data_IF_993916180427
#
_entry.id   IF_993916180427
#
_cell.length_a   1.000
_cell.length_b   1.000
_cell.length_c   1.000
_cell.angle_alpha   90.00
_cell.angle_beta   90.00
_cell.angle_gamma   90.00
#
_symmetry.space_group_name_H-M   'P 1'
#
loop_
_entity.id
_entity.type
_entity.pdbx_description
1 polymer ?
#
# COMPACT_ATOMS: atom_id res chain seq x y z
N UNK A 1 38.37 -1.40 33.25
CA UNK A 1 37.81 -2.31 32.21
C UNK A 1 36.59 -3.44 32.32
N UNK A 2 35.90 -3.18 32.83
CA UNK A 2 34.62 -3.93 32.86
C UNK A 2 33.68 -4.00 32.82
N UNK A 3 33.55 -2.74 31.79
CA UNK A 3 32.09 -2.35 31.42
C UNK A 3 31.89 -2.95 30.05
N UNK A 4 32.93 -2.56 29.75
CA UNK A 4 32.66 -2.76 28.00
C UNK A 4 32.35 -4.67 27.16
N UNK A 5 32.25 -5.20 28.53
CA UNK A 5 31.49 -6.78 28.06
C UNK A 5 30.16 -6.57 28.03
N UNK A 6 29.62 -5.86 29.09
CA UNK A 6 28.01 -5.92 28.98
C UNK A 6 27.78 -5.24 28.23
N UNK A 7 28.21 -4.18 26.83
CA UNK A 7 27.49 -3.97 25.79
C UNK A 7 27.49 -4.78 24.66
N UNK A 8 28.78 -6.27 24.81
CA UNK A 8 28.67 -6.78 23.40
C UNK A 8 27.45 -7.84 23.51
N UNK A 9 27.29 -8.12 24.94
CA UNK A 9 26.62 -8.99 25.61
C UNK A 9 24.34 -8.67 24.82
N UNK A 10 24.60 -7.09 24.35
CA UNK A 10 23.22 -6.46 24.60
C UNK A 10 22.89 -6.52 22.78
N UNK A 11 23.98 -6.78 22.20
CA UNK A 11 24.06 -6.45 20.52
C UNK A 11 22.74 -7.80 20.11
N UNK A 12 23.00 -8.79 20.24
CA UNK A 12 22.18 -9.61 19.20
C UNK A 12 20.68 -9.67 19.57
N UNK A 13 20.35 -8.85 20.71
CA UNK A 13 18.65 -8.66 20.73
C UNK A 13 17.87 -7.17 19.80
N UNK A 14 19.35 -6.67 18.93
CA UNK A 14 18.40 -5.40 17.60
C UNK A 14 18.36 -6.31 16.62
N UNK A 15 18.25 -7.21 16.43
CA UNK A 15 17.82 -8.28 15.43
C UNK A 15 16.69 -8.64 15.05
N UNK A 16 15.97 -8.18 14.01
CA UNK A 16 14.69 -8.73 13.64
C UNK A 16 13.50 -7.61 13.88
N UNK A 17 13.33 -6.39 13.86
CA UNK A 17 12.52 -5.87 12.86
C UNK A 17 11.97 -6.27 11.73
N UNK A 18 11.18 -7.21 12.04
CA UNK A 18 10.47 -7.27 10.43
C UNK A 18 9.82 -6.19 10.06
N UNK A 19 10.32 -5.73 8.90
CA UNK A 19 9.64 -4.73 8.07
C UNK A 19 8.09 -5.43 7.62
N UNK A 20 6.91 -5.35 8.02
CA UNK A 20 6.01 -6.01 7.65
C UNK A 20 5.56 -5.01 6.11
N UNK A 21 5.65 -5.25 4.89
CA UNK A 21 5.21 -4.96 3.53
C UNK A 21 4.22 -5.15 3.74
N UNK A 22 3.55 -3.46 4.19
CA UNK A 22 2.11 -3.75 3.79
C UNK A 22 1.38 -4.27 2.72
N UNK A 23 0.49 -4.98 2.80
CA UNK A 23 -0.20 -6.17 1.27
C UNK A 23 -1.42 -5.21 1.42
N UNK A 24 -1.45 -4.70 0.20
CA UNK A 24 -2.21 -4.34 -0.88
C UNK A 24 -3.36 -5.36 -1.05
N UNK A 25 -3.19 -6.60 -1.17
CA UNK A 25 -3.79 -7.64 -1.81
C UNK A 25 -3.94 -8.54 -0.11
N UNK A 26 -5.08 -8.84 0.27
CA UNK A 26 -6.02 -9.64 1.56
C UNK A 26 -4.90 -11.18 1.28
N UNK A 27 -4.28 -11.36 1.94
CA UNK A 27 -4.03 -12.69 2.48
C UNK A 27 -4.91 -14.00 2.43
N UNK A 28 -6.08 -13.43 2.97
CA UNK A 28 -7.65 -14.54 3.17
C UNK A 28 -8.79 -13.45 2.87
N UNK A 29 -9.39 -14.95 2.00
CA UNK A 29 -10.75 -14.20 1.37
C UNK A 29 -11.59 -13.66 2.48
N UNK A 30 -12.30 -12.85 2.46
CA UNK A 30 -13.61 -12.66 3.05
C UNK A 30 -14.93 -13.36 2.87
N UNK A 31 -15.19 -13.81 1.31
CA UNK A 31 -16.08 -14.33 0.64
C UNK A 31 -15.90 -15.74 -0.09
N UNK A 32 -16.19 -16.41 -0.50
CA UNK A 32 -15.21 -18.14 -1.13
C UNK A 32 -15.10 -17.40 -2.52
N UNK A 33 -16.06 -16.38 -3.14
CA UNK A 33 -15.56 -15.96 -4.42
C UNK A 33 -14.56 -14.68 -4.65
N UNK A 34 -13.86 -14.24 -3.89
CA UNK A 34 -13.14 -13.67 -3.48
C UNK A 34 -11.61 -13.40 -4.07
N UNK A 35 -11.18 -13.00 -4.90
CA UNK A 35 -10.19 -13.68 -5.59
C UNK A 35 -8.66 -12.41 -4.82
N UNK A 36 -8.04 -13.22 -3.55
CA UNK A 36 -7.54 -12.12 -2.76
C UNK A 36 -6.51 -11.47 -3.46
N UNK A 37 -5.53 -12.69 -4.49
CA UNK A 37 -4.60 -12.61 -4.99
C UNK A 37 -4.06 -11.45 -6.21
N UNK A 38 -5.77 -11.08 -6.58
CA UNK A 38 -5.80 -9.63 -7.77
C UNK A 38 -6.41 -8.53 -7.27
N UNK A 39 -7.72 -9.02 -6.09
CA UNK A 39 -8.26 -7.53 -5.22
C UNK A 39 -7.34 -7.29 -4.40
N UNK A 40 -7.72 -5.76 -4.23
CA UNK A 40 -6.61 -5.01 -2.68
C UNK A 40 -7.23 -3.69 -2.38
N UNK A 41 -6.95 -3.18 -1.62
CA UNK A 41 -7.80 -1.52 -1.20
C UNK A 41 -6.56 -0.90 -1.31
N UNK A 42 -6.64 0.27 -1.23
CA UNK A 42 -5.40 1.46 -1.23
C UNK A 42 -6.23 2.55 -0.46
N UNK A 43 -5.40 2.84 1.10
CA UNK A 43 -6.03 4.01 1.44
C UNK A 43 -5.04 5.36 0.93
N UNK A 44 -5.83 6.23 0.72
CA UNK A 44 -4.96 7.94 0.00
C UNK A 44 -5.67 8.73 0.43
N UNK A 45 -4.70 10.29 0.60
CA UNK A 45 -5.47 11.30 0.82
C UNK A 45 -5.09 11.95 -0.17
N UNK A 46 -5.96 12.71 -0.85
CA UNK A 46 -6.03 13.93 -1.78
C UNK A 46 -5.94 15.37 -1.11
N UNK A 47 -4.62 16.09 -1.23
CA UNK A 47 -4.69 16.95 -0.45
C UNK A 47 -4.19 18.28 -1.60
N UNK A 48 -3.88 19.54 -1.24
CA UNK A 48 -3.72 20.60 -2.11
C UNK A 48 -2.14 20.15 -3.23
N UNK A 49 -1.23 19.42 -2.19
CA UNK A 49 0.28 19.63 -2.41
C UNK A 49 -0.18 18.31 -3.47
N UNK A 50 -0.88 16.93 -3.45
CA UNK A 50 -1.00 15.51 -4.51
C UNK A 50 -1.76 14.52 -3.14
N UNK A 51 -0.61 13.67 -3.96
CA UNK A 51 -1.83 12.14 -2.98
C UNK A 51 -0.83 11.61 -2.05
N UNK A 52 -1.54 11.53 -0.95
CA UNK A 52 -0.24 10.88 0.58
C UNK A 52 -0.93 9.57 0.54
N UNK A 53 -0.01 8.14 0.48
CA UNK A 53 -0.27 7.24 0.84
C UNK A 53 -0.44 6.90 2.11
N UNK A 54 -1.98 6.29 2.98
CA UNK A 54 -1.59 6.20 4.15
C UNK A 54 -0.56 5.19 4.64
N UNK A 55 -0.60 4.01 3.97
CA UNK A 55 0.36 3.04 3.72
C UNK A 55 1.78 2.99 3.00
N UNK A 56 2.73 3.28 3.71
CA UNK A 56 4.12 4.12 3.07
C UNK A 56 4.79 2.28 2.02
N UNK A 57 4.26 1.17 3.09
CA UNK A 57 5.28 0.26 2.55
C UNK A 57 4.78 -0.48 1.56
N UNK A 58 4.16 0.37 0.64
CA UNK A 58 2.95 -0.51 -1.05
C UNK A 58 4.12 0.25 -2.06
N UNK A 59 4.45 -1.34 -2.79
CA UNK A 59 5.33 -1.45 -3.62
C UNK A 59 4.72 0.12 -4.66
N UNK A 60 6.37 0.80 -5.37
CA UNK A 60 5.74 2.26 -6.20
C UNK A 60 4.74 1.68 -7.43
N UNK A 61 5.37 0.65 -7.92
CA UNK A 61 4.07 0.02 -9.06
C UNK A 61 2.43 0.38 -8.68
N UNK A 62 1.80 0.11 -7.67
CA UNK A 62 0.66 0.38 -7.20
C UNK A 62 0.37 2.45 -6.92
N UNK A 63 1.75 2.84 -6.12
CA UNK A 63 1.38 4.16 -5.83
C UNK A 63 1.73 4.63 -7.46
N UNK A 64 2.38 4.29 -8.71
CA UNK A 64 2.46 5.01 -9.67
C UNK A 64 0.63 4.21 -10.34
N UNK A 65 0.23 3.67 -9.98
CA UNK A 65 -0.81 3.11 -11.02
C UNK A 65 -2.31 4.78 -10.20
N UNK A 66 -2.09 4.52 -8.78
CA UNK A 66 -2.73 5.55 -7.93
C UNK A 66 -2.86 6.95 -8.70
N UNK A 67 -1.40 7.54 -8.78
CA UNK A 67 -1.02 8.76 -9.52
C UNK A 67 -1.72 8.95 -10.63
N UNK A 68 -1.36 7.69 -11.78
CA UNK A 68 -2.26 7.93 -12.87
C UNK A 68 -4.08 7.58 -13.07
N UNK A 69 -4.22 7.26 -11.55
CA UNK A 69 -5.87 7.20 -11.88
C UNK A 69 -6.20 8.97 -11.75
N UNK A 70 -5.69 9.15 -10.74
CA UNK A 70 -6.02 10.75 -10.14
C UNK A 70 -5.48 11.74 -11.30
N UNK A 71 -4.71 11.66 -11.90
CA UNK A 71 -4.35 12.52 -13.05
C UNK A 71 -5.19 12.41 -14.38
N UNK A 72 -6.01 10.79 -14.40
CA UNK A 72 -7.50 11.30 -15.21
C UNK A 72 -8.49 12.11 -15.19
N UNK A 73 -8.52 12.50 -14.00
CA UNK A 73 -9.25 13.42 -13.45
C UNK A 73 -10.63 13.26 -13.43
N UNK A 74 -11.21 11.74 -13.68
CA UNK A 74 -12.96 11.01 -13.02
C UNK A 74 -13.24 12.48 -12.12
N UNK A 75 -14.47 12.62 -12.68
CA UNK A 75 -15.62 13.71 -11.92
C UNK A 75 -15.50 13.08 -10.68
N UNK A 76 -15.64 12.19 -10.18
CA UNK A 76 -16.19 11.88 -8.88
C UNK A 76 -14.50 12.32 -7.68
N UNK A 77 -13.50 11.81 -8.39
CA UNK A 77 -12.61 12.30 -7.15
C UNK A 77 -11.11 13.46 -7.53
N UNK A 78 -12.06 14.28 -7.66
CA UNK A 78 -11.57 15.97 -7.84
C UNK A 78 -11.60 16.36 -6.26
N UNK A 79 -12.16 16.15 -5.14
CA UNK A 79 -12.24 16.38 -3.97
C UNK A 79 -10.86 16.13 -3.19
N UNK A 80 -10.47 16.94 -2.37
CA UNK A 80 -9.60 16.96 -1.21
C UNK A 80 -10.15 16.24 0.04
N UNK A 81 -10.07 15.04 -0.15
CA UNK A 81 -10.70 14.00 0.60
C UNK A 81 -9.62 12.78 0.86
N UNK A 82 -10.16 11.97 2.03
CA UNK A 82 -9.33 10.37 2.26
C UNK A 82 -10.21 9.67 0.90
N UNK A 83 -9.95 8.50 0.51
CA UNK A 83 -10.72 7.78 -0.69
C UNK A 83 -10.12 6.01 -0.16
N UNK A 84 -10.80 5.40 -0.26
CA UNK A 84 -9.96 3.83 -0.20
C UNK A 84 -10.58 4.08 -1.49
N UNK A 85 -9.77 3.41 -2.32
CA UNK A 85 -9.50 2.55 -3.68
C UNK A 85 -9.21 1.08 -3.70
N UNK A 86 -10.38 0.59 -4.44
CA UNK A 86 -10.65 -0.90 -5.01
C UNK A 86 -9.19 -0.91 -6.06
N UNK A 87 -8.33 -1.93 -5.40
CA UNK A 87 -7.55 -2.31 -7.26
C UNK A 87 -7.56 -3.32 -7.22
N UNK A 88 -7.25 -3.78 -8.61
CA UNK A 88 -7.57 -5.38 -9.26
C UNK A 88 -6.88 -5.50 -10.10
N UNK A 89 -5.98 -6.73 -10.14
CA UNK A 89 -4.62 -7.07 -11.06
C UNK A 89 -5.87 -8.00 -11.98
N UNK A 90 -6.20 -7.65 -13.18
CA UNK A 90 -6.06 -8.76 -14.19
C UNK A 90 -5.40 -9.08 -15.21
N UNK A 91 -6.12 -9.98 -15.98
CA UNK A 91 -4.82 -10.54 -17.15
C UNK A 91 -4.26 -9.39 -18.01
N UNK A 92 -4.99 -8.08 -18.19
CA UNK A 92 -4.52 -7.40 -19.21
C UNK A 92 -4.24 -6.21 -18.38
N UNK A 93 -4.12 -6.16 -16.81
CA UNK A 93 -3.54 -4.71 -16.32
C UNK A 93 -4.09 -4.80 -15.31
N UNK A 94 -3.53 -3.10 -14.61
CA UNK A 94 -3.97 -2.77 -13.53
C UNK A 94 -5.59 -2.30 -13.00
N UNK A 95 -6.23 -2.45 -12.65
CA UNK A 95 -7.14 -1.50 -12.63
C UNK A 95 -7.32 -0.99 -11.44
N UNK A 96 -8.14 0.41 -11.06
CA UNK A 96 -8.10 1.10 -9.93
C UNK A 96 -9.74 1.61 -10.20
N UNK A 97 -10.65 1.07 -9.50
CA UNK A 97 -11.83 1.34 -9.55
C UNK A 97 -12.92 1.15 -10.67
N UNK A 98 -12.64 0.00 -11.00
CA UNK A 98 -12.93 -0.73 -12.76
C UNK A 98 -12.52 0.18 -13.75
N UNK A 99 -11.53 1.13 -13.21
CA UNK A 99 -10.59 1.90 -14.82
C UNK A 99 -9.33 1.58 -15.14
N UNK A 100 -9.41 0.89 -16.11
CA UNK A 100 -7.49 0.39 -16.42
C UNK A 100 -6.62 1.90 -16.24
N UNK A 101 -5.38 1.32 -15.92
CA UNK A 101 -4.61 2.55 -15.78
C UNK A 101 -3.52 2.48 -16.91
#
# INVERSE_FOLDING_TARGET
MKNLLLVIVLLPFLSIAQIRQSEVFKKHPTTPTENIKLTGVIEVSKTMYGITFKDTTISEEYKNAVKTFFKKRLNSYTDLKKYRLQVEKRTDGLYIENTKI
#
